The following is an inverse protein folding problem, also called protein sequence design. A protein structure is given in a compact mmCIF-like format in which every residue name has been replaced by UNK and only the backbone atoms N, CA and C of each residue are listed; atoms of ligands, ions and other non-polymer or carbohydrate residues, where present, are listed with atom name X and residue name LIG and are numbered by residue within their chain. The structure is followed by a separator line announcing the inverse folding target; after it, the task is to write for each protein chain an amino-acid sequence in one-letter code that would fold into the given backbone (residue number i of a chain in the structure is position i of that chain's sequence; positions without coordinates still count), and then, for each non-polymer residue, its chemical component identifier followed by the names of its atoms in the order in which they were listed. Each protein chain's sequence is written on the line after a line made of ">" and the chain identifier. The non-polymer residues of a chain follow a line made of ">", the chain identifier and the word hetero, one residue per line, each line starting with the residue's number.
data_IF_373569224649
#
_entry.id   IF_373569224649
#
_cell.length_a   1.000
_cell.length_b   1.000
_cell.length_c   1.000
_cell.angle_alpha   90.00
_cell.angle_beta   90.00
_cell.angle_gamma   90.00
#
_symmetry.space_group_name_H-M   'P 1'
#
loop_
_entity.id
_entity.type
_entity.pdbx_description
1 polymer ?
#
# COMPACT_ATOMS: atom_id res chain seq x y z
N UNK A 1 3.03 -14.89 26.86
CA UNK A 1 2.30 -13.35 25.92
C UNK A 1 0.87 -13.31 25.65
N UNK A 2 0.70 -14.38 25.62
CA UNK A 2 -1.03 -14.71 25.17
C UNK A 2 -2.35 -13.52 26.10
N UNK A 3 -1.67 -13.24 27.27
CA UNK A 3 -2.44 -13.14 28.11
C UNK A 3 -2.28 -11.39 28.45
N UNK A 4 -1.91 -10.98 27.57
CA UNK A 4 -1.42 -9.77 27.44
C UNK A 4 -1.16 -9.20 26.07
N UNK A 5 -1.62 -9.99 24.74
CA UNK A 5 -1.69 -9.07 23.89
C UNK A 5 -3.10 -9.51 23.30
N UNK A 6 -3.48 -8.51 22.28
CA UNK A 6 -4.72 -7.97 21.42
C UNK A 6 -3.91 -8.33 20.18
N UNK A 7 -4.42 -8.92 19.18
CA UNK A 7 -4.72 -8.97 18.02
C UNK A 7 -6.14 -8.52 17.32
N UNK A 8 -5.67 -7.65 16.54
CA UNK A 8 -6.53 -6.69 15.41
C UNK A 8 -6.38 -6.91 13.80
N UNK A 9 -7.00 -7.01 13.72
CA UNK A 9 -6.99 -7.68 12.38
C UNK A 9 -8.08 -7.59 10.91
N UNK A 10 -7.95 -7.69 9.76
CA UNK A 10 -9.21 -7.75 9.09
C UNK A 10 -9.11 -8.28 7.91
N UNK A 11 -10.21 -8.46 6.92
CA UNK A 11 -10.16 -9.41 5.79
C UNK A 11 -10.32 -8.61 4.24
N UNK A 12 -9.82 -7.20 4.79
CA UNK A 12 -10.00 -6.13 3.41
C UNK A 12 -8.72 -6.54 2.68
N UNK A 13 -7.73 -6.77 2.88
CA UNK A 13 -6.40 -6.66 1.99
C UNK A 13 -6.38 -8.05 1.75
N UNK A 14 -6.22 -9.02 3.00
CA UNK A 14 -5.62 -10.30 3.08
C UNK A 14 -6.70 -11.60 1.72
N UNK A 15 -7.66 -10.82 1.87
CA UNK A 15 -8.70 -11.62 1.28
C UNK A 15 -9.68 -10.66 0.30
N UNK A 16 -9.44 -9.24 0.02
CA UNK A 16 -9.51 -8.64 -1.10
C UNK A 16 -11.25 -8.29 -0.54
N UNK A 17 -11.40 -8.26 1.23
CA UNK A 17 -13.11 -7.97 0.98
C UNK A 17 -13.02 -6.69 1.67
N UNK A 18 -12.26 -5.57 0.53
CA UNK A 18 -12.68 -4.37 0.85
C UNK A 18 -14.28 -3.54 1.18
N UNK A 19 -14.92 -4.01 0.50
CA UNK A 19 -16.23 -3.73 0.32
C UNK A 19 -16.75 -3.96 1.57
N UNK A 20 -16.47 -5.32 2.29
CA UNK A 20 -17.07 -6.39 3.46
C UNK A 20 -17.48 -5.69 4.17
N UNK A 21 -16.24 -4.36 4.69
CA UNK A 21 -16.80 -3.76 6.20
C UNK A 21 -16.26 -5.39 7.39
N UNK A 22 -15.54 -5.65 7.10
CA UNK A 22 -15.42 -6.77 8.34
C UNK A 22 -13.63 -6.88 8.75
N UNK A 23 -13.84 -6.69 9.92
CA UNK A 23 -12.12 -6.97 10.58
C UNK A 23 -12.70 -8.02 12.31
N UNK A 24 -11.45 -8.21 13.19
CA UNK A 24 -11.74 -9.20 14.09
C UNK A 24 -10.53 -8.93 15.00
N UNK A 25 -10.97 -9.20 15.98
CA UNK A 25 -10.21 -8.86 17.62
C UNK A 25 -9.59 -10.34 18.26
N UNK A 26 -8.90 -10.29 18.91
CA UNK A 26 -8.74 -11.92 19.49
C UNK A 26 -8.05 -11.26 20.47
N UNK A 27 -7.98 -11.66 22.00
CA UNK A 27 -7.61 -11.17 23.20
C UNK A 27 -7.77 -12.17 24.51
N UNK A 28 -7.64 -11.78 25.66
CA UNK A 28 -7.85 -11.88 26.88
C UNK A 28 -9.70 -11.56 27.37
N UNK A 29 -10.06 -12.68 27.53
CA UNK A 29 -11.53 -12.79 27.63
C UNK A 29 -12.15 -11.67 28.23
N UNK A 30 -11.69 -10.79 29.23
CA UNK A 30 -11.87 -9.61 30.04
C UNK A 30 -12.11 -8.87 29.61
N UNK A 31 -10.86 -8.77 28.22
CA UNK A 31 -10.87 -7.23 27.13
C UNK A 31 -11.84 -7.40 26.44
N UNK A 32 -12.21 -8.34 25.65
CA UNK A 32 -13.11 -8.75 24.86
C UNK A 32 -14.35 -8.45 25.03
N UNK A 33 -14.80 -9.03 26.03
CA UNK A 33 -16.17 -8.93 26.93
C UNK A 33 -16.34 -7.45 26.91
N UNK A 34 -15.38 -6.70 28.08
CA UNK A 34 -15.22 -4.69 27.62
C UNK A 34 -16.12 -4.51 26.13
N UNK A 35 -15.03 -4.83 24.89
CA UNK A 35 -15.24 -4.28 23.59
C UNK A 35 -16.27 -4.55 23.16
N UNK A 36 -16.62 -6.19 23.53
CA UNK A 36 -18.24 -6.58 23.12
C UNK A 36 -19.64 -5.54 23.02
N UNK A 37 -19.19 -4.84 24.80
CA UNK A 37 -20.11 -4.17 25.07
C UNK A 37 -20.23 -2.79 24.22
N UNK A 38 -19.22 -2.06 24.07
CA UNK A 38 -19.19 -1.13 23.59
C UNK A 38 -19.23 -1.25 21.93
N UNK A 39 -18.75 -2.27 21.48
CA UNK A 39 -19.78 -2.28 20.20
C UNK A 39 -20.55 -2.47 19.79
N UNK A 40 -21.38 -3.13 20.82
CA UNK A 40 -23.30 -3.67 20.75
C UNK A 40 -23.99 -1.90 20.81
N UNK A 41 -23.47 -0.72 21.48
CA UNK A 41 -23.75 0.09 21.42
C UNK A 41 -23.87 1.00 20.25
N UNK A 42 -22.04 1.00 20.03
CA UNK A 42 -21.61 1.77 18.58
C UNK A 42 -22.38 1.26 16.99
N UNK A 43 -22.39 -0.02 16.88
CA UNK A 43 -22.71 -0.38 15.55
C UNK A 43 -23.71 -2.04 15.74
N UNK A 44 -24.00 -2.44 17.22
CA UNK A 44 -25.00 -3.41 16.92
C UNK A 44 -23.78 -5.00 16.89
N UNK A 45 -24.01 -4.99 15.25
CA UNK A 45 -22.61 -6.41 15.00
C UNK A 45 -22.06 -5.93 13.41
N UNK A 46 -20.88 -6.47 12.91
CA UNK A 46 -20.80 -6.48 11.59
C UNK A 46 -21.98 -7.30 10.63
N UNK A 47 -22.15 -6.66 9.37
CA UNK A 47 -23.25 -7.34 8.67
C UNK A 47 -23.05 -8.76 8.91
N UNK A 48 -23.87 -9.50 8.83
CA UNK A 48 -24.01 -11.01 8.58
C UNK A 48 -23.55 -11.80 7.59
N UNK A 49 -23.46 -11.29 6.19
CA UNK A 49 -23.55 -11.68 5.25
C UNK A 49 -21.96 -12.21 5.17
N UNK A 50 -21.24 -10.59 5.61
CA UNK A 50 -20.26 -10.59 5.89
C UNK A 50 -19.46 -11.63 6.63
N UNK A 51 -19.99 -11.47 7.69
CA UNK A 51 -19.57 -12.81 8.78
C UNK A 51 -19.57 -13.89 7.79
N UNK A 52 -20.47 -14.60 7.44
CA UNK A 52 -20.55 -16.13 6.57
C UNK A 52 -19.67 -15.82 5.23
N UNK A 53 -19.40 -14.82 4.82
CA UNK A 53 -18.17 -14.66 3.70
C UNK A 53 -17.02 -14.77 4.26
N UNK A 54 -16.19 -14.26 5.00
CA UNK A 54 -15.25 -14.53 6.19
C UNK A 54 -14.76 -15.80 6.69
N UNK A 55 -15.91 -16.54 7.07
CA UNK A 55 -15.67 -18.16 7.50
C UNK A 55 -15.50 -19.20 6.42
N UNK A 56 -16.06 -18.81 5.36
CA UNK A 56 -16.16 -19.57 4.07
C UNK A 56 -14.81 -18.97 3.67
N UNK A 57 -14.20 -17.81 3.75
CA UNK A 57 -12.71 -17.24 2.74
C UNK A 57 -11.46 -18.05 4.20
N UNK A 58 -11.95 -18.00 5.42
CA UNK A 58 -10.96 -18.57 6.16
C UNK A 58 -10.94 -20.02 6.07
N UNK A 59 -12.12 -20.93 5.71
CA UNK A 59 -12.07 -22.42 5.74
C UNK A 59 -11.83 -22.64 3.99
N UNK A 60 -11.81 -22.32 3.09
CA UNK A 60 -12.23 -22.57 1.73
C UNK A 60 -10.73 -22.04 0.79
N UNK A 61 -10.51 -20.72 0.88
CA UNK A 61 -9.42 -19.55 0.11
C UNK A 61 -8.52 -19.75 -0.14
N UNK A 62 -7.49 -20.62 1.07
CA UNK A 62 -6.57 -20.80 0.99
C UNK A 62 -5.41 -20.31 -0.22
N UNK A 63 -5.78 -20.84 -1.34
CA UNK A 63 -4.99 -21.35 -2.49
C UNK A 63 -5.06 -20.30 -3.12
N UNK A 64 -6.27 -19.09 -2.93
CA UNK A 64 -7.03 -17.54 -3.45
C UNK A 64 -6.02 -17.20 -3.44
N UNK A 65 -5.66 -16.83 -1.87
CA UNK A 65 -4.79 -16.10 -1.17
C UNK A 65 -2.90 -15.90 -1.29
N UNK A 66 -3.21 -16.63 -1.55
CA UNK A 66 -1.39 -17.77 -1.89
C UNK A 66 -1.18 -17.07 -3.42
N UNK A 67 -1.83 -17.09 -4.31
CA UNK A 67 -2.13 -16.59 -5.74
C UNK A 67 -2.13 -15.25 -5.69
N UNK A 68 -2.99 -14.51 -4.47
CA UNK A 68 -3.24 -13.13 -5.19
C UNK A 68 -1.00 -12.95 -4.42
N UNK A 69 -0.81 -13.56 -3.44
CA UNK A 69 0.50 -13.24 -2.29
C UNK A 69 1.30 -13.31 -3.91
N UNK A 70 1.94 -15.00 -4.79
CA UNK A 70 2.54 -14.57 -5.33
C UNK A 70 2.70 -13.57 -6.43
N UNK A 71 1.31 -12.90 -7.35
CA UNK A 71 1.10 -11.82 -8.36
C UNK A 71 1.37 -10.62 -7.49
N UNK A 72 1.49 -10.12 -6.08
CA UNK A 72 1.94 -9.16 -5.54
C UNK A 72 3.25 -9.11 -5.47
N UNK A 73 3.89 -10.29 -5.08
CA UNK A 73 5.46 -10.77 -5.05
C UNK A 73 5.85 -10.16 -6.45
N UNK A 74 5.35 -11.02 -7.67
CA UNK A 74 5.48 -10.81 -8.74
C UNK A 74 6.03 -8.86 -9.74
N UNK A 75 4.90 -8.04 -8.95
CA UNK A 75 5.27 -6.48 -8.93
C UNK A 75 6.23 -6.24 -8.25
N UNK A 76 5.85 -6.86 -7.31
CA UNK A 76 6.96 -5.92 -6.16
C UNK A 76 8.58 -6.20 -6.72
N UNK A 77 8.85 -7.26 -7.56
CA UNK A 77 9.66 -7.46 -7.56
C UNK A 77 10.06 -6.81 -9.24
N UNK A 78 9.41 -6.69 -9.84
CA UNK A 78 8.96 -5.77 -11.32
C UNK A 78 9.86 -4.23 -10.72
N UNK A 79 8.73 -3.81 -9.71
CA UNK A 79 9.53 -2.31 -9.51
C UNK A 79 10.58 -1.80 -9.00
N UNK A 80 10.78 -3.30 -8.06
CA UNK A 80 12.23 -2.76 -7.41
C UNK A 80 13.56 -3.16 -8.51
N UNK A 81 13.09 -3.70 -9.29
CA UNK A 81 14.36 -4.04 -10.69
C UNK A 81 14.41 -2.68 -11.33
N UNK A 82 13.22 -2.05 -12.00
CA UNK A 82 12.81 -0.87 -12.29
C UNK A 82 13.28 0.47 -11.89
N UNK A 83 13.36 0.25 -10.45
CA UNK A 83 13.67 1.40 -9.42
C UNK A 83 15.42 1.52 -9.88
N UNK A 84 15.54 0.35 -9.53
CA UNK A 84 17.56 0.07 -9.73
C UNK A 84 17.90 0.36 -11.15
N UNK A 85 17.29 0.50 -11.97
CA UNK A 85 17.77 0.71 -13.45
C UNK A 85 17.85 1.89 -13.59
N UNK A 86 16.18 3.03 -13.08
CA UNK A 86 16.59 4.09 -12.90
C UNK A 86 17.25 5.13 -12.54
N UNK A 87 17.55 4.58 -11.22
CA UNK A 87 18.88 4.92 -10.36
C UNK A 87 18.17 5.38 -9.22
N UNK A 88 16.54 4.92 -9.07
CA UNK A 88 16.05 5.54 -8.00
C UNK A 88 16.35 4.35 -6.53
N UNK A 89 16.68 5.25 -5.25
CA UNK A 89 16.76 4.04 -4.44
C UNK A 89 15.23 3.89 -3.59
N UNK A 90 15.03 2.89 -3.33
CA UNK A 90 13.90 2.67 -2.90
C UNK A 90 14.43 1.25 -1.77
N UNK A 91 13.55 1.38 -0.72
CA UNK A 91 13.54 0.41 0.48
C UNK A 91 13.03 -1.05 0.01
N UNK A 92 13.78 -1.88 0.20
CA UNK A 92 12.37 -3.80 -0.13
C UNK A 92 11.17 -3.35 0.45
N UNK A 93 9.73 -3.27 0.13
CA UNK A 93 9.25 -3.40 0.80
C UNK A 93 8.89 -4.82 1.36
N UNK A 94 8.81 -5.51 2.35
CA UNK A 94 8.53 -7.29 2.65
C UNK A 94 7.07 -7.07 3.19
N UNK A 95 6.08 -6.52 2.68
CA UNK A 95 4.73 -6.22 3.46
C UNK A 95 4.17 -5.23 2.97
N UNK A 96 2.24 -5.32 2.32
CA UNK A 96 1.78 -3.93 1.57
C UNK A 96 1.69 -3.69 0.41
N UNK A 97 1.54 -3.55 -0.51
CA UNK A 97 1.06 -3.43 -1.82
C UNK A 97 1.86 -1.74 -1.92
N UNK A 98 2.82 -1.09 -1.34
CA UNK A 98 3.22 -0.21 -1.20
C UNK A 98 4.49 0.12 -1.96
N UNK A 99 5.28 0.56 -1.97
CA UNK A 99 6.58 1.15 -2.08
C UNK A 99 7.21 3.05 -2.16
N UNK A 100 8.32 2.95 -1.45
CA UNK A 100 8.33 4.42 -1.17
C UNK A 100 9.84 4.79 -2.09
N UNK A 101 9.91 4.84 -3.16
CA UNK A 101 11.17 5.27 -3.32
C UNK A 101 11.56 6.96 -3.08
N UNK A 102 13.23 7.10 -3.22
CA UNK A 102 13.80 8.10 -3.10
C UNK A 102 12.90 9.61 -3.51
N UNK A 103 13.04 10.34 -4.09
CA UNK A 103 12.85 11.53 -5.18
C UNK A 103 14.09 12.48 -4.57
N UNK A 104 14.78 12.76 -3.48
CA UNK A 104 15.26 13.83 -2.85
C UNK A 104 16.66 14.65 -3.54
N UNK A 105 16.61 13.41 -4.63
CA UNK A 105 18.28 13.80 -5.86
C UNK A 105 17.47 15.53 -6.49
N UNK A 106 16.25 15.16 -7.19
CA UNK A 106 15.70 16.20 -7.64
C UNK A 106 15.84 17.70 -6.95
N UNK A 107 15.75 17.89 -5.92
CA UNK A 107 15.81 19.17 -5.32
C UNK A 107 14.40 19.66 -5.18
N UNK A 108 13.01 19.18 -5.47
CA UNK A 108 11.66 19.36 -4.83
C UNK A 108 11.20 18.70 -4.01
N UNK A 109 10.30 19.64 -3.80
CA UNK A 109 9.73 18.92 -2.27
C UNK A 109 8.53 17.87 -3.07
N UNK A 110 8.46 16.84 -1.89
CA UNK A 110 7.17 15.34 -2.56
C UNK A 110 6.08 16.04 -2.74
N UNK A 111 5.68 16.90 -2.56
CA UNK A 111 4.45 17.79 -2.63
C UNK A 111 4.76 18.43 -4.70
N UNK A 112 5.67 18.72 -5.16
CA UNK A 112 5.87 19.82 -6.19
C UNK A 112 6.33 18.61 -7.28
N UNK A 113 7.55 17.50 -6.49
CA UNK A 113 7.14 16.03 -7.84
C UNK A 113 5.46 15.70 -8.18
N UNK A 114 4.72 15.04 -6.55
CA UNK A 114 4.04 14.79 -7.28
C UNK A 114 2.97 15.33 -7.91
N UNK A 115 2.71 16.96 -7.55
CA UNK A 115 1.72 17.38 -8.57
C UNK A 115 2.48 17.53 -10.22
N UNK A 116 4.06 18.30 -10.70
CA UNK A 116 4.61 17.84 -11.69
C UNK A 116 4.24 17.16 -12.51
N UNK A 117 4.35 15.67 -11.99
CA UNK A 117 4.44 14.29 -12.26
C UNK A 117 2.67 14.04 -13.38
N UNK A 118 1.80 14.45 -11.75
CA UNK A 118 0.48 13.85 -12.21
C UNK A 118 0.19 15.14 -13.47
N UNK A 119 0.53 16.18 -13.76
CA UNK A 119 0.24 17.24 -14.61
C UNK A 119 1.13 17.12 -16.26
N UNK A 120 2.35 16.82 -15.78
CA UNK A 120 2.87 16.78 -17.18
C UNK A 120 2.87 14.77 -17.69
N UNK A 121 2.67 13.91 -17.12
CA UNK A 121 2.76 12.62 -17.41
C UNK A 121 1.31 11.68 -17.08
N UNK A 122 0.61 12.22 -16.39
CA UNK A 122 -1.21 11.89 -16.22
C UNK A 122 -0.96 10.89 -15.18
N UNK A 123 0.79 10.49 -14.03
CA UNK A 123 0.47 9.44 -13.00
C UNK A 123 0.15 10.11 -11.82
N UNK A 124 -0.88 9.54 -10.85
CA UNK A 124 -1.03 10.03 -9.82
C UNK A 124 -0.29 9.28 -8.58
N UNK A 125 0.65 10.32 -7.69
CA UNK A 125 1.03 9.19 -6.56
C UNK A 125 0.94 9.90 -5.12
N UNK A 126 1.57 9.67 -4.27
CA UNK A 126 1.43 10.23 -2.85
C UNK A 126 1.95 10.25 -2.18
N UNK A 127 2.51 12.22 -2.54
CA UNK A 127 3.53 12.69 -1.81
C UNK A 127 3.53 12.29 0.19
N UNK A 128 4.98 11.52 0.01
CA UNK A 128 5.38 10.80 1.27
C UNK A 128 5.23 11.53 3.04
N UNK A 129 4.71 13.07 2.85
CA UNK A 129 3.89 13.65 3.69
C UNK A 129 3.40 13.64 3.89
N UNK A 130 2.52 13.39 3.35
CA UNK A 130 0.90 12.86 3.67
C UNK A 130 1.13 11.93 5.07
N UNK A 131 2.01 11.13 4.96
CA UNK A 131 2.33 10.02 5.95
C UNK A 131 3.11 10.73 7.44
N UNK A 132 3.10 12.04 7.40
CA UNK A 132 4.09 12.45 8.72
C UNK A 132 4.99 13.24 7.44
N UNK A 133 6.01 14.39 8.58
CA UNK A 133 7.16 14.95 8.02
C UNK A 133 8.32 14.08 7.46
N UNK A 134 8.84 13.06 8.35
CA UNK A 134 9.75 12.10 7.74
C UNK A 134 9.78 11.35 6.90
N UNK A 135 8.77 11.82 5.74
CA UNK A 135 7.90 11.22 4.56
C UNK A 135 8.37 12.63 3.55
N UNK A 136 8.83 13.62 3.88
CA UNK A 136 9.65 14.35 2.57
C UNK A 136 10.64 13.72 1.72
N UNK A 137 10.84 13.84 0.53
CA UNK A 137 12.02 13.31 0.02
C UNK A 137 11.20 11.95 -0.81
N UNK A 138 10.30 11.66 -0.25
CA UNK A 138 9.91 9.96 -0.62
C UNK A 138 8.55 10.27 -1.06
N UNK A 139 7.90 9.20 -2.03
CA UNK A 139 6.87 9.23 -2.86
C UNK A 139 6.31 7.87 -2.74
N UNK A 140 4.97 7.64 -2.40
CA UNK A 140 4.34 6.71 -1.65
C UNK A 140 3.26 6.01 -3.35
N UNK A 141 3.70 4.84 -4.10
CA UNK A 141 3.72 4.31 -5.12
C UNK A 141 2.74 2.72 -4.43
N UNK A 142 1.70 2.58 -4.95
CA UNK A 142 0.49 1.84 -4.80
C UNK A 142 1.11 0.75 -5.94
N UNK A 143 1.16 -0.91 -5.54
CA UNK A 143 1.56 -1.65 -6.91
C UNK A 143 -0.06 -2.83 -6.84
N UNK A 144 -0.55 -2.15 -6.51
CA UNK A 144 -2.12 -3.09 -6.68
C UNK A 144 -2.90 -3.16 -8.27
N UNK A 145 -2.00 -2.78 -8.64
CA UNK A 145 -2.65 -2.98 -10.15
C UNK A 145 -2.07 -2.90 -10.81
N UNK A 146 -2.56 -3.93 -12.39
CA UNK A 146 -2.17 -4.67 -13.35
C UNK A 146 -0.57 -4.33 -13.84
N UNK A 147 -0.01 -5.40 -14.15
CA UNK A 147 1.39 -5.62 -14.45
C UNK A 147 1.36 -4.31 -15.62
N UNK A 148 0.70 -4.66 -16.51
CA UNK A 148 0.41 -3.53 -17.83
C UNK A 148 0.34 -1.98 -17.17
N UNK A 149 -0.47 -1.85 -16.63
CA UNK A 149 -0.62 0.09 -16.03
C UNK A 149 0.66 0.03 -15.11
N UNK A 150 1.39 -0.91 -14.14
CA UNK A 150 2.63 -0.83 -13.85
C UNK A 150 3.80 -0.46 -15.12
N UNK A 151 3.59 -0.96 -15.66
CA UNK A 151 4.70 -0.84 -16.88
C UNK A 151 4.67 0.38 -17.37
N UNK A 152 2.97 1.09 -17.72
CA UNK A 152 3.03 2.52 -18.35
C UNK A 152 3.17 3.28 -17.78
N UNK A 153 3.04 3.54 -15.94
CA UNK A 153 3.44 4.29 -15.58
C UNK A 153 4.87 4.31 -15.08
N UNK A 154 5.72 3.05 -14.78
CA UNK A 154 7.06 3.15 -14.58
C UNK A 154 7.61 3.76 -16.00
N UNK A 155 7.65 3.84 -17.18
CA UNK A 155 7.71 4.32 -18.24
C UNK A 155 7.55 5.75 -18.55
N UNK A 156 6.72 5.85 -17.88
CA UNK A 156 6.37 7.46 -17.79
C UNK A 156 7.13 8.18 -16.72
N UNK A 157 7.60 7.63 -15.60
CA UNK A 157 7.89 8.08 -14.63
C UNK A 157 9.43 8.42 -15.17
N UNK A 158 10.19 7.17 -15.65
CA UNK A 158 11.28 7.27 -16.33
C UNK A 158 11.45 8.50 -17.39
N UNK A 159 10.83 8.80 -18.09
CA UNK A 159 10.80 10.07 -18.99
C UNK A 159 10.56 11.17 -18.15
N UNK A 160 10.11 10.93 -17.00
CA UNK A 160 9.93 12.10 -16.49
C UNK A 160 11.07 12.88 -15.43
N UNK A 161 11.97 11.60 -14.67
CA UNK A 161 13.19 11.71 -13.94
C UNK A 161 14.19 11.94 -15.14
N UNK A 162 14.33 11.34 -16.12
CA UNK A 162 15.39 11.81 -17.32
C UNK A 162 15.34 13.05 -17.44
N UNK A 163 13.90 14.17 -17.57
CA UNK A 163 14.12 14.98 -18.21
C UNK A 163 14.19 16.02 -17.11
N UNK A 164 14.21 15.56 -15.73
CA UNK A 164 14.47 16.62 -14.46
C UNK A 164 15.53 16.94 -14.61
N UNK A 165 16.55 15.25 -14.68
CA UNK A 165 17.84 15.55 -15.16
C UNK A 165 18.67 15.99 -16.05
N UNK A 166 17.85 16.27 -16.73
CA UNK A 166 18.40 17.10 -18.14
C UNK A 166 18.32 18.60 -17.95
N UNK A 167 16.94 18.90 -17.26
CA UNK A 167 17.20 20.27 -16.66
C UNK A 167 17.74 20.70 -15.78
N UNK A 168 18.56 20.41 -14.39
CA UNK A 168 19.16 20.46 -14.01
C UNK A 168 20.90 20.79 -14.21
N UNK A 169 21.28 19.44 -15.53
CA UNK A 169 22.35 20.14 -15.99
C UNK A 169 22.22 21.40 -17.01
N UNK A 170 21.39 21.62 -17.18
CA UNK A 170 21.02 23.27 -18.21
C UNK A 170 21.42 24.10 -17.41
N UNK A 171 21.38 24.07 -15.80
CA UNK A 171 20.54 25.32 -15.26
C UNK A 171 22.38 25.29 -14.28
N UNK A 172 23.34 24.72 -14.69
CA UNK A 172 24.42 24.65 -14.12
C UNK A 172 25.89 25.17 -15.27
#
# INVERSE_FOLDING_TARGET
>A
MRERTIVINGFSKGFAMTGWRLGYCCGPKLIIEQMVKLHQYAIMCAPTNSQYAAIEGLRHCGDEVEEMRKSYNQRRRFLMHEFKRMGLECFEPFGAFYVFPNISEFGMTSEEFATRFLMEEKVAVVPGTAFGECGEGFLRISYAYSLEDLKVALGRLERFIEKLRNEDKASC
#
